data_IF_880968477810
#
_entry.id   IF_880968477810
#
_cell.length_a   1.000
_cell.length_b   1.000
_cell.length_c   1.000
_cell.angle_alpha   90.00
_cell.angle_beta   90.00
_cell.angle_gamma   90.00
#
_symmetry.space_group_name_H-M   'P 1'
#
loop_
_entity.id
_entity.type
_entity.pdbx_description
1 polymer ?
#
# COMPACT_ATOMS: atom_id res chain seq x y z
N UNK A 1 -30.51 -26.16 34.61
CA UNK A 1 -30.37 -24.65 33.72
C UNK A 1 -29.93 -23.38 33.90
N UNK A 2 -29.04 -22.78 33.58
CA UNK A 2 -28.62 -22.01 34.36
C UNK A 2 -27.93 -21.06 33.10
N UNK A 3 -28.51 -20.13 32.59
CA UNK A 3 -28.15 -19.14 31.63
C UNK A 3 -27.49 -17.95 32.18
N UNK A 4 -26.35 -18.59 32.09
CA UNK A 4 -24.95 -17.45 32.23
C UNK A 4 -24.78 -16.61 30.98
N UNK A 5 -25.54 -15.39 31.28
CA UNK A 5 -25.44 -14.18 30.34
C UNK A 5 -23.98 -14.18 29.87
N UNK A 6 -23.90 -14.95 28.20
CA UNK A 6 -22.62 -14.80 27.36
C UNK A 6 -21.99 -13.34 27.75
N UNK A 7 -20.89 -13.51 28.77
CA UNK A 7 -20.09 -12.71 29.18
C UNK A 7 -19.28 -12.18 28.00
N UNK A 8 -19.53 -10.76 27.24
CA UNK A 8 -19.04 -10.06 26.10
C UNK A 8 -17.70 -9.35 26.70
N UNK A 9 -16.39 -10.29 26.51
CA UNK A 9 -15.26 -9.94 26.79
C UNK A 9 -14.64 -8.44 26.10
N UNK A 10 -14.82 -7.48 26.55
CA UNK A 10 -14.73 -6.09 26.20
C UNK A 10 -13.31 -5.81 25.50
N UNK A 11 -12.45 -6.86 26.05
CA UNK A 11 -11.09 -6.81 25.42
C UNK A 11 -11.37 -7.31 23.68
N UNK A 12 -12.04 -8.41 23.67
CA UNK A 12 -12.49 -8.81 21.97
C UNK A 12 -13.05 -7.79 21.20
N UNK A 13 -14.32 -6.57 22.21
CA UNK A 13 -14.60 -5.78 21.53
C UNK A 13 -13.53 -5.03 20.79
N UNK A 14 -12.71 -4.50 21.60
CA UNK A 14 -11.51 -3.72 21.79
C UNK A 14 -11.00 -4.16 20.13
N UNK A 15 -10.36 -5.26 19.98
CA UNK A 15 -10.08 -5.84 19.03
C UNK A 15 -10.68 -5.77 17.42
N UNK A 16 -12.15 -6.14 17.97
CA UNK A 16 -13.19 -5.99 16.81
C UNK A 16 -13.18 -4.71 15.98
N UNK A 17 -13.36 -3.33 16.67
CA UNK A 17 -13.03 -2.51 16.54
C UNK A 17 -11.54 -2.01 16.04
N UNK A 18 -11.24 -2.47 16.39
CA UNK A 18 -9.37 -2.49 15.55
C UNK A 18 -9.21 -2.70 14.04
N UNK A 19 -9.92 -4.31 13.87
CA UNK A 19 -10.27 -4.72 12.65
C UNK A 19 -11.11 -4.08 11.63
N UNK A 20 -11.88 -3.33 12.06
CA UNK A 20 -12.67 -2.65 11.48
C UNK A 20 -12.24 -1.42 10.56
N UNK A 21 -11.36 -0.81 11.91
CA UNK A 21 -10.23 0.39 11.47
C UNK A 21 -8.91 -0.05 10.48
N UNK A 22 -8.38 -1.40 10.48
CA UNK A 22 -7.87 -2.00 9.44
C UNK A 22 -8.34 -2.22 8.27
N UNK A 23 -9.96 -2.59 8.21
CA UNK A 23 -10.52 -2.89 7.38
C UNK A 23 -10.32 -1.47 6.50
N UNK A 24 -10.78 -0.48 6.74
CA UNK A 24 -11.38 0.81 6.33
C UNK A 24 -9.80 1.12 5.96
N UNK A 25 -9.33 1.51 6.11
CA UNK A 25 -7.79 1.78 5.77
C UNK A 25 -7.28 0.79 4.70
N UNK A 26 -7.05 -0.65 4.60
CA UNK A 26 -7.16 -1.15 3.18
C UNK A 26 -7.76 -0.54 2.12
N UNK A 27 -9.29 -0.53 2.36
CA UNK A 27 -10.11 -0.43 1.61
C UNK A 27 -9.53 1.37 0.78
N UNK A 28 -9.47 1.87 2.09
CA UNK A 28 -8.91 3.27 0.77
C UNK A 28 -7.29 3.05 0.19
N UNK A 29 -6.72 2.41 0.81
CA UNK A 29 -5.62 2.19 0.55
C UNK A 29 -5.55 1.10 -1.22
N UNK A 30 -6.87 0.75 -1.28
CA UNK A 30 -7.05 0.02 -2.25
C UNK A 30 -7.54 0.87 -3.36
N UNK A 31 -8.82 1.79 -3.14
CA UNK A 31 -8.93 2.69 -3.68
C UNK A 31 -7.83 4.19 -4.30
N UNK A 32 -7.00 4.35 -3.67
CA UNK A 32 -5.82 5.20 -3.65
C UNK A 32 -5.21 4.60 -4.85
N UNK A 33 -4.89 2.85 -5.08
CA UNK A 33 -4.11 2.51 -5.86
C UNK A 33 -4.94 2.55 -7.35
N UNK A 34 -5.87 2.12 -7.39
CA UNK A 34 -7.46 1.64 -8.38
C UNK A 34 -7.13 3.53 -9.05
N UNK A 35 -7.03 4.16 -8.40
CA UNK A 35 -7.51 5.58 -8.90
C UNK A 35 -6.00 6.33 -9.48
N UNK A 36 -4.83 5.50 -8.76
CA UNK A 36 -3.59 5.82 -9.60
C UNK A 36 -3.63 4.81 -10.90
N UNK A 37 -3.79 3.89 -10.67
CA UNK A 37 -3.84 3.06 -12.14
C UNK A 37 -4.34 4.01 -13.19
N UNK A 38 -5.63 4.52 -12.74
CA UNK A 38 -6.79 4.74 -13.58
C UNK A 38 -6.04 6.29 -14.16
N UNK A 39 -5.24 7.13 -13.28
CA UNK A 39 -4.75 8.25 -13.52
C UNK A 39 -3.77 7.94 -14.66
N UNK A 40 -2.91 7.01 -14.42
CA UNK A 40 -1.59 7.10 -14.90
C UNK A 40 -2.60 6.24 -16.74
N UNK A 41 -3.61 5.60 -16.97
CA UNK A 41 -3.79 5.00 -17.94
C UNK A 41 -4.54 6.40 -18.79
N UNK A 42 -5.14 7.20 -17.77
CA UNK A 42 -5.60 8.78 -18.65
C UNK A 42 -4.67 9.78 -18.62
N UNK A 43 -2.74 9.65 -18.58
CA UNK A 43 -2.22 10.93 -19.02
C UNK A 43 -2.03 11.91 -17.98
N UNK A 44 -2.99 11.40 -17.01
CA UNK A 44 -3.10 13.14 -16.37
C UNK A 44 -1.88 13.35 -15.34
N UNK A 45 -0.86 13.99 -15.63
CA UNK A 45 -0.02 13.82 -14.63
C UNK A 45 0.24 14.90 -13.60
N UNK A 46 -0.85 15.92 -13.43
CA UNK A 46 -1.15 16.34 -12.51
C UNK A 46 -2.03 15.85 -11.65
N UNK A 47 -3.19 14.69 -11.60
CA UNK A 47 -3.38 13.78 -10.00
C UNK A 47 -2.92 12.55 -10.26
N UNK A 48 -1.64 12.59 -11.09
CA UNK A 48 -1.01 11.84 -10.47
C UNK A 48 0.05 12.03 -9.63
N UNK A 49 0.87 13.09 -9.31
CA UNK A 49 1.55 14.15 -8.69
C UNK A 49 0.99 14.41 -7.10
N UNK A 50 -0.37 14.48 -7.29
CA UNK A 50 -1.05 14.68 -5.81
C UNK A 50 -1.24 13.08 -5.37
N UNK A 51 -1.54 11.93 -6.18
CA UNK A 51 -2.05 11.02 -5.90
C UNK A 51 -0.56 9.95 -5.26
N UNK A 52 0.21 10.35 -5.96
CA UNK A 52 1.94 9.65 -4.96
C UNK A 52 2.09 10.49 -3.87
N UNK A 53 2.11 11.69 -3.88
CA UNK A 53 1.97 11.86 -2.51
C UNK A 53 1.45 11.71 -1.33
N UNK A 54 -0.03 11.71 -1.52
CA UNK A 54 -0.78 11.03 -0.53
C UNK A 54 -0.65 9.34 -0.22
N UNK A 55 -0.24 8.67 -1.38
CA UNK A 55 0.06 7.48 -0.75
C UNK A 55 1.63 7.47 -0.05
N UNK A 56 2.13 8.28 -0.09
CA UNK A 56 3.54 8.19 0.85
C UNK A 56 2.89 8.82 2.00
N UNK A 57 1.90 9.41 2.73
CA UNK A 57 1.68 9.88 3.71
C UNK A 57 0.93 8.65 4.69
N UNK A 58 0.29 7.26 3.58
CA UNK A 58 -0.08 6.18 4.47
C UNK A 58 0.29 5.25 5.25
N UNK A 59 1.83 5.25 5.15
CA UNK A 59 2.71 4.38 5.62
C UNK A 59 2.36 4.73 7.14
N UNK A 60 2.37 6.04 7.94
CA UNK A 60 3.09 6.06 9.11
C UNK A 60 1.31 5.53 9.96
N UNK A 61 0.27 5.59 9.55
CA UNK A 61 -0.89 5.46 9.95
C UNK A 61 -0.94 4.15 9.87
N UNK A 62 -0.84 3.04 8.57
CA UNK A 62 -0.72 1.72 9.07
C UNK A 62 -0.03 1.49 10.40
N UNK A 63 1.47 1.93 10.02
CA UNK A 63 1.83 1.78 11.40
C UNK A 63 1.32 1.81 12.59
N UNK A 64 0.87 2.61 12.84
CA UNK A 64 -0.07 3.02 14.66
C UNK A 64 -1.09 1.67 14.39
N UNK A 65 -1.80 1.82 13.20
CA UNK A 65 -2.61 0.52 14.20
C UNK A 65 -2.32 -0.68 14.02
N UNK A 66 -1.10 -1.86 13.15
CA UNK A 66 -1.11 -2.43 13.25
C UNK A 66 0.16 -2.53 14.51
N UNK A 67 0.89 -1.32 15.27
CA UNK A 67 1.02 -1.61 16.99
C UNK A 67 -0.22 -1.42 17.22
N UNK A 68 -1.26 -0.83 17.42
CA UNK A 68 -2.15 -1.24 18.60
C UNK A 68 -2.81 -2.81 18.23
N UNK A 69 -2.67 -3.54 17.11
CA UNK A 69 -3.09 -4.53 16.62
C UNK A 69 -2.98 -5.14 17.50
N UNK A 70 -1.09 -5.38 17.36
CA UNK A 70 -0.30 -6.31 18.16
C UNK A 70 -0.48 -5.99 19.51
N UNK A 71 -0.19 -5.04 20.40
CA UNK A 71 -0.79 -4.78 21.83
C UNK A 71 -1.75 -5.99 22.08
N UNK A 72 -3.41 -5.31 21.59
CA UNK A 72 -4.37 -6.47 21.55
C UNK A 72 -4.10 -7.88 21.49
N UNK A 73 -3.28 -8.10 20.77
CA UNK A 73 -3.39 -9.31 20.16
C UNK A 73 -2.12 -10.15 21.30
N UNK A 74 -1.39 -9.38 22.22
CA UNK A 74 -0.36 -9.79 22.84
C UNK A 74 -0.97 -9.46 24.37
N UNK A 75 -2.04 -9.01 24.65
CA UNK A 75 -3.12 -9.06 25.89
C UNK A 75 -3.51 -9.98 25.76
N UNK A 76 -4.38 -10.23 24.71
CA UNK A 76 -5.60 -11.43 24.73
C UNK A 76 -4.62 -12.77 24.82
N UNK A 77 -3.52 -12.98 24.25
CA UNK A 77 -2.55 -14.02 24.24
C UNK A 77 -2.36 -14.72 26.12
N UNK A 78 -1.82 -13.23 26.69
CA UNK A 78 -2.10 -13.83 28.16
C UNK A 78 -3.27 -14.05 28.72
N UNK A 79 -4.13 -13.66 28.44
CA UNK A 79 -5.55 -13.15 29.19
C UNK A 79 -6.36 -15.05 29.14
N UNK A 80 -5.69 -15.26 27.44
CA UNK A 80 -5.76 -16.88 27.28
C UNK A 80 -5.01 -18.06 27.41
N UNK A 81 -3.99 -17.42 28.02
CA UNK A 81 -2.52 -18.31 28.17
C UNK A 81 -1.90 -18.82 27.25
N UNK A 82 -1.79 -18.70 26.56
CA UNK A 82 -1.29 -18.94 25.19
C UNK A 82 0.33 -17.61 24.62
N UNK A 83 0.78 -18.59 23.48
CA UNK A 83 2.08 -17.96 23.36
C UNK A 83 1.39 -16.49 22.42
N UNK A 84 2.05 -15.59 22.23
CA UNK A 84 1.45 -14.19 21.65
C UNK A 84 1.45 -15.08 20.09
N UNK A 85 2.84 -15.77 19.67
CA UNK A 85 2.97 -16.28 17.91
C UNK A 85 1.88 -16.99 17.97
N UNK A 86 1.19 -17.62 18.64
CA UNK A 86 0.15 -19.07 18.52
C UNK A 86 -1.67 -18.48 18.77
N UNK A 87 -1.80 -17.11 19.07
CA UNK A 87 -3.26 -16.27 19.21
C UNK A 87 -2.63 -15.73 17.36
N UNK A 88 -4.05 -16.36 17.15
CA UNK A 88 -4.19 -16.43 15.73
C UNK A 88 -6.03 -15.88 15.84
N UNK A 89 -6.54 -15.27 14.69
CA UNK A 89 -7.94 -14.95 15.03
C UNK A 89 -9.12 -16.21 14.63
N UNK A 90 -8.54 -17.01 14.46
CA UNK A 90 -9.28 -18.52 14.07
C UNK A 90 -9.01 -18.91 15.41
N UNK A 91 -7.83 -19.11 16.22
CA UNK A 91 -8.04 -19.60 17.50
C UNK A 91 -8.63 -18.48 18.41
N UNK A 92 -8.68 -17.03 18.32
CA UNK A 92 -9.74 -16.71 19.27
C UNK A 92 -11.24 -17.13 18.93
N UNK A 93 -11.42 -16.77 17.68
CA UNK A 93 -12.72 -17.56 17.25
C UNK A 93 -13.12 -19.04 18.10
N UNK A 94 -12.16 -19.85 18.53
CA UNK A 94 -12.54 -21.24 18.87
C UNK A 94 -12.92 -20.93 20.80
N UNK A 95 -12.36 -19.81 21.07
CA UNK A 95 -12.26 -19.72 22.80
C UNK A 95 -13.39 -19.06 22.83
N UNK A 96 -13.95 -17.87 22.28
CA UNK A 96 -14.73 -16.98 22.77
C UNK A 96 -16.43 -17.65 22.27
N UNK A 97 -17.26 -17.05 23.10
CA UNK A 97 -18.44 -17.10 23.50
C UNK A 97 -18.98 -16.74 22.01
N UNK A 98 -20.24 -17.73 20.97
CA UNK A 98 -21.23 -16.45 20.28
C UNK A 98 -21.91 -15.40 20.83
N UNK A 99 -22.07 -14.41 20.00
CA UNK A 99 -22.05 -14.32 18.50
C UNK A 99 -20.31 -13.35 18.56
N UNK A 100 -19.65 -13.16 19.50
CA UNK A 100 -17.75 -12.46 19.36
C UNK A 100 -17.29 -13.80 18.17
N UNK A 101 -17.57 -14.99 18.30
CA UNK A 101 -16.99 -15.74 17.45
C UNK A 101 -16.84 -15.37 15.80
N UNK A 102 -18.38 -15.58 15.52
CA UNK A 102 -18.97 -15.05 14.20
C UNK A 102 -18.69 -13.33 13.58
N UNK A 103 -19.17 -12.46 14.48
CA UNK A 103 -18.27 -11.05 14.32
C UNK A 103 -16.37 -11.11 13.93
N UNK A 104 -15.60 -11.96 14.50
CA UNK A 104 -14.48 -12.28 14.63
C UNK A 104 -14.08 -13.02 13.26
N UNK A 105 -14.99 -14.34 12.71
CA UNK A 105 -14.81 -15.02 11.72
C UNK A 105 -14.75 -14.16 10.34
N UNK A 106 -16.23 -13.39 10.37
CA UNK A 106 -16.50 -12.23 9.67
C UNK A 106 -15.68 -11.42 8.75
N UNK A 107 -14.97 -10.48 9.98
CA UNK A 107 -13.85 -9.82 9.96
C UNK A 107 -12.19 -10.51 9.36
N UNK A 108 -12.26 -11.22 9.93
CA UNK A 108 -10.77 -12.37 9.35
C UNK A 108 -11.12 -12.67 7.84
N UNK A 109 -12.18 -12.98 7.46
CA UNK A 109 -12.47 -13.33 5.90
C UNK A 109 -12.40 -11.93 5.11
N UNK A 110 -12.97 -10.97 5.62
CA UNK A 110 -13.01 -9.74 5.36
C UNK A 110 -11.12 -9.24 4.53
N UNK A 111 -10.49 -9.10 6.01
CA UNK A 111 -9.15 -8.93 5.73
C UNK A 111 -8.30 -9.76 4.75
N UNK A 112 -8.90 -10.86 5.12
CA UNK A 112 -7.55 -12.00 3.89
C UNK A 112 -8.38 -11.55 2.06
N UNK A 113 -9.88 -11.26 2.16
CA UNK A 113 -9.85 -11.03 1.14
C UNK A 113 -9.59 -9.55 0.52
N UNK A 114 -9.69 -8.54 1.24
CA UNK A 114 -8.79 -7.14 1.12
C UNK A 114 -7.25 -7.13 1.08
N UNK A 115 -7.03 -8.24 1.66
CA UNK A 115 -5.31 -8.03 1.34
C UNK A 115 -5.03 -8.50 0.54
N UNK A 116 -5.34 -9.59 -0.38
CA UNK A 116 -5.38 -10.08 -1.25
C UNK A 116 -5.76 -8.98 -2.66
N UNK A 117 -7.13 -8.24 -2.71
CA UNK A 117 -7.33 -6.85 -3.34
C UNK A 117 -6.40 -6.00 -3.73
N UNK A 118 -5.48 -5.96 -2.46
CA UNK A 118 -4.65 -4.93 -2.65
C UNK A 118 -3.29 -5.37 -3.02
N UNK A 119 -2.63 -6.39 -3.06
CA UNK A 119 -1.45 -7.20 -3.52
C UNK A 119 -1.84 -7.01 -4.96
N UNK A 120 -3.24 -7.77 -5.31
CA UNK A 120 -3.23 -7.87 -6.60
C UNK A 120 -3.05 -6.49 -7.37
N UNK A 121 -3.65 -5.29 -7.03
CA UNK A 121 -3.71 -4.14 -7.35
C UNK A 121 -2.66 -3.37 -7.83
N UNK A 122 -1.18 -3.63 -6.58
CA UNK A 122 -0.16 -3.15 -6.22
C UNK A 122 0.38 -3.67 -7.41
N UNK A 123 0.45 -4.98 -7.49
CA UNK A 123 1.16 -5.58 -8.81
C UNK A 123 0.62 -4.82 -10.28
N UNK A 124 -0.64 -4.76 -10.59
CA UNK A 124 -1.09 -4.23 -11.60
C UNK A 124 -0.55 -3.06 -11.97
N UNK A 125 -0.25 -1.91 -10.74
CA UNK A 125 -0.07 -0.82 -10.59
C UNK A 125 1.57 -0.63 -11.14
N UNK A 126 2.32 -1.38 -10.56
CA UNK A 126 3.63 -1.39 -10.77
C UNK A 126 3.99 -1.68 -12.21
N UNK A 127 3.75 -2.67 -12.63
CA UNK A 127 3.51 -3.09 -14.09
C UNK A 127 3.17 -1.84 -15.28
N UNK A 128 2.02 -1.60 -14.59
CA UNK A 128 1.37 0.23 -15.64
C UNK A 128 2.86 1.30 -15.46
N UNK A 129 3.33 1.28 -14.18
CA UNK A 129 4.52 2.51 -14.22
C UNK A 129 5.57 1.68 -14.79
N UNK A 130 6.11 0.27 -14.96
CA UNK A 130 6.99 0.20 -15.78
C UNK A 130 6.88 0.46 -17.35
N UNK A 131 5.79 0.40 -17.50
CA UNK A 131 5.59 0.10 -19.00
C UNK A 131 5.54 1.92 -19.61
N UNK A 132 4.91 2.22 -18.68
CA UNK A 132 5.06 3.67 -18.97
C UNK A 132 6.23 4.35 -19.44
N UNK A 133 7.20 3.96 -18.48
CA UNK A 133 8.60 3.90 -18.02
C UNK A 133 9.41 3.86 -19.47
N UNK A 134 9.21 2.68 -19.90
CA UNK A 134 9.32 1.86 -20.60
C UNK A 134 9.42 2.59 -21.93
N UNK A 135 8.36 2.82 -22.39
CA UNK A 135 7.78 3.57 -23.82
C UNK A 135 8.04 4.79 -23.52
N UNK A 136 8.27 5.81 -22.11
CA UNK A 136 8.75 6.81 -22.39
C UNK A 136 10.50 7.07 -22.55
N UNK A 137 11.14 5.85 -22.27
CA UNK A 137 12.39 5.75 -22.43
C UNK A 137 12.83 5.50 -23.85
N UNK A 138 11.74 4.50 -24.86
CA UNK A 138 11.83 4.13 -26.67
C UNK A 138 11.92 5.72 -26.97
N UNK A 139 10.61 6.30 -26.56
CA UNK A 139 10.19 7.77 -27.05
C UNK A 139 11.55 8.97 -27.09
N UNK A 140 11.97 8.62 -25.46
CA UNK A 140 13.26 9.70 -25.32
C UNK A 140 14.02 9.39 -26.65
N UNK A 141 14.30 7.99 -26.40
CA UNK A 141 15.60 7.54 -27.48
C UNK A 141 15.58 7.52 -29.16
N UNK A 142 14.19 7.81 -29.34
CA UNK A 142 13.70 7.83 -31.19
C UNK A 142 13.86 9.51 -31.02
N UNK A 143 13.14 10.10 -30.16
CA UNK A 143 13.17 11.60 -30.30
C UNK A 143 14.93 11.94 -29.97
N UNK A 144 15.15 11.37 -29.44
CA UNK A 144 16.91 11.98 -29.21
C UNK A 144 17.90 10.93 -29.89
N UNK A 145 17.82 10.95 -31.46
CA UNK A 145 19.20 10.10 -31.69
C UNK A 145 20.53 10.23 -31.44
N UNK A 146 21.24 10.92 -30.58
CA UNK A 146 22.09 11.46 -29.57
C UNK A 146 22.04 12.35 -28.73
N UNK A 147 21.12 12.20 -27.67
CA UNK A 147 21.47 11.93 -26.00
C UNK A 147 22.36 11.70 -25.39
N UNK A 148 23.96 11.50 -25.92
CA UNK A 148 25.05 11.44 -25.62
C UNK A 148 26.17 12.37 -25.90
N UNK A 149 25.51 13.30 -26.72
CA UNK A 149 26.33 14.18 -27.67
C UNK A 149 26.46 15.69 -26.97
N UNK A 150 27.38 15.74 -25.88
CA UNK A 150 27.03 17.52 -25.68
C UNK A 150 27.51 18.13 -26.18
N UNK A 151 27.59 18.78 -27.38
CA UNK A 151 28.50 19.87 -27.75
C UNK A 151 28.85 20.83 -26.69
N UNK A 152 30.04 21.05 -26.20
CA UNK A 152 30.46 22.00 -25.63
C UNK A 152 31.45 23.10 -26.75
N UNK A 153 31.08 24.48 -26.62
CA UNK A 153 31.68 25.39 -27.48
C UNK A 153 32.72 25.76 -26.91
N UNK A 154 34.04 25.71 -27.28
CA UNK A 154 34.98 26.53 -26.98
C UNK A 154 35.16 27.82 -27.22
N UNK A 155 35.92 28.94 -26.35
CA UNK A 155 36.10 29.73 -26.21
C UNK A 155 36.65 30.71 -27.48
N UNK A 156 37.11 29.51 -28.05
CA UNK A 156 37.67 29.86 -29.82
C UNK A 156 37.02 29.54 -30.64
N UNK A 157 35.60 29.00 -30.48
CA UNK A 157 34.22 29.01 -31.78
C UNK A 157 34.22 27.67 -32.02
N UNK A 158 35.19 26.68 -31.92
CA UNK A 158 35.54 25.14 -32.03
C UNK A 158 34.18 24.55 -31.49
N UNK A 159 33.82 23.42 -32.01
CA UNK A 159 33.01 22.41 -31.83
C UNK A 159 33.50 21.30 -31.49
N UNK A 160 33.84 20.71 -30.19
CA UNK A 160 34.59 19.59 -30.61
C UNK A 160 33.14 18.68 -29.93
N UNK A 161 33.18 17.38 -30.71
CA UNK A 161 32.24 16.56 -30.33
C UNK A 161 32.58 15.04 -29.53
N UNK A 162 32.00 15.13 -27.90
CA UNK A 162 32.64 14.21 -27.07
C UNK A 162 31.56 13.28 -26.73
N UNK A 163 31.47 11.62 -27.12
CA UNK A 163 30.46 10.79 -26.88
C UNK A 163 30.22 11.02 -24.85
N UNK A 164 29.16 11.54 -24.28
CA UNK A 164 29.08 11.37 -22.78
C UNK A 164 28.04 12.20 -22.25
N UNK A 165 26.74 12.07 -22.27
CA UNK A 165 25.83 12.06 -21.20
C UNK A 165 24.92 13.34 -21.59
N UNK A 166 24.49 13.25 -22.71
CA UNK A 166 23.65 14.28 -22.87
C UNK A 166 22.11 14.87 -22.06
N UNK A 167 22.61 16.46 -21.51
CA UNK A 167 21.69 17.26 -20.35
C UNK A 167 20.84 17.60 -21.73
N UNK A 168 19.76 17.57 -21.27
CA UNK A 168 18.24 18.38 -22.59
C UNK A 168 18.55 19.74 -21.44
N UNK A 169 19.05 20.77 -22.20
CA UNK A 169 17.82 22.39 -21.79
C UNK A 169 16.90 22.25 -22.13
N UNK A 170 15.82 22.42 -21.45
CA UNK A 170 14.44 22.68 -21.73
C UNK A 170 13.84 24.18 -21.31
N UNK A 171 14.85 24.97 -21.36
CA UNK A 171 14.26 26.89 -21.44
C UNK A 171 14.13 27.06 -22.61
N UNK A 172 12.94 27.48 -22.82
CA UNK A 172 11.89 28.42 -23.87
C UNK A 172 11.39 29.61 -23.04
#
# INVERSE_FOLDING_TARGET
>A
MTTATAQRDPLVDELLAVLDETIDLQRETLEQLRALSKAILARDDKTLGQRMDDLGRTPPRLDAVARRRNALRSRLARALGCPVGEMTLERLAREVPEPQAAAVRLRRARLRDLAEAVRMQHLETAVLVAEVARVNRSLLLGLCPGAGETGTYRTDGTALWQPGHGLLDARR
#
